data_IF_809674627009
#
_entry.id   IF_809674627009
#
_cell.length_a   1.000
_cell.length_b   1.000
_cell.length_c   1.000
_cell.angle_alpha   90.00
_cell.angle_beta   90.00
_cell.angle_gamma   90.00
#
_symmetry.space_group_name_H-M   'P 1'
#
loop_
_entity.id
_entity.type
_entity.pdbx_description
1 polymer ?
#
# COMPACT_ATOMS: atom_id res chain seq x y z
N UNK A 1 11.35 -2.75 10.65
CA UNK A 1 10.86 -1.83 9.53
C UNK A 1 10.91 -2.64 7.84
N UNK A 2 10.66 -2.38 7.39
CA UNK A 2 10.65 -2.63 5.74
C UNK A 2 11.28 -1.25 5.14
N UNK A 3 12.41 -1.15 4.32
CA UNK A 3 12.76 -0.50 3.26
C UNK A 3 11.43 0.76 2.96
N UNK A 4 10.55 0.65 2.80
CA UNK A 4 9.10 1.03 1.85
C UNK A 4 8.49 1.94 2.90
N UNK A 5 8.80 1.15 4.30
CA UNK A 5 8.08 2.15 5.86
C UNK A 5 8.80 3.31 5.64
N UNK A 6 10.49 2.69 6.16
CA UNK A 6 11.38 4.26 6.05
C UNK A 6 11.28 5.12 5.09
N UNK A 7 11.02 4.74 3.65
CA UNK A 7 10.94 5.68 3.17
C UNK A 7 9.79 6.50 3.14
N UNK A 8 8.69 5.75 3.37
CA UNK A 8 7.26 6.48 3.33
C UNK A 8 7.36 7.72 4.23
N UNK A 9 8.03 7.12 5.47
CA UNK A 9 7.95 8.31 6.63
C UNK A 9 8.57 9.05 6.03
N UNK A 10 10.01 9.16 6.02
CA UNK A 10 11.30 10.19 5.56
C UNK A 10 10.52 10.95 4.46
N UNK A 11 9.85 10.47 3.30
CA UNK A 11 9.13 11.22 1.91
C UNK A 11 7.82 12.43 2.82
N UNK A 12 6.79 11.37 3.46
CA UNK A 12 5.88 12.19 4.65
C UNK A 12 6.47 13.25 5.32
N UNK A 13 7.49 12.87 5.53
CA UNK A 13 8.63 14.11 6.42
C UNK A 13 8.85 15.78 5.58
N UNK A 14 9.21 14.99 4.59
CA UNK A 14 10.03 15.40 3.62
C UNK A 14 8.20 16.45 2.47
N UNK A 15 7.70 15.88 2.47
CA UNK A 15 6.28 16.36 1.67
C UNK A 15 5.62 17.95 2.75
N UNK A 16 5.62 17.85 4.02
CA UNK A 16 5.69 18.62 4.80
C UNK A 16 6.09 19.87 4.99
N UNK A 17 7.98 19.63 5.33
CA UNK A 17 8.58 20.54 4.81
C UNK A 17 9.02 21.39 3.78
N UNK A 18 8.48 20.28 2.87
CA UNK A 18 8.16 21.19 1.23
C UNK A 18 7.12 21.65 0.87
N UNK A 19 6.39 21.85 1.30
CA UNK A 19 4.85 22.45 1.52
C UNK A 19 4.86 24.06 2.37
N UNK A 20 5.28 23.70 3.87
CA UNK A 20 5.84 24.54 4.40
C UNK A 20 7.12 25.98 3.66
N UNK A 21 7.84 25.44 3.30
CA UNK A 21 8.86 26.17 2.16
C UNK A 21 8.27 26.66 1.04
N UNK A 22 7.73 26.22 0.75
CA UNK A 22 6.27 26.77 -0.95
C UNK A 22 5.76 27.58 -0.09
N UNK A 23 5.02 27.64 0.80
CA UNK A 23 3.87 28.53 1.35
C UNK A 23 4.76 29.73 1.59
N UNK A 24 5.81 29.70 2.55
CA UNK A 24 6.37 30.77 3.27
C UNK A 24 7.98 31.25 2.49
N UNK A 25 8.70 30.35 2.18
CA UNK A 25 10.14 30.95 1.68
C UNK A 25 9.87 30.83 0.12
N UNK A 26 9.13 30.51 -0.50
CA UNK A 26 9.35 30.34 -2.21
C UNK A 26 7.97 31.41 -2.98
N UNK A 27 6.96 31.71 -1.66
CA UNK A 27 5.73 32.73 -2.01
C UNK A 27 6.04 33.39 -3.39
N UNK A 28 6.91 34.46 -3.18
CA UNK A 28 7.27 35.39 -3.84
C UNK A 28 7.91 35.28 -4.56
N UNK A 29 8.76 34.16 -4.93
CA UNK A 29 10.01 33.84 -5.69
C UNK A 29 9.74 33.01 -6.99
N UNK A 30 8.18 32.39 -7.10
CA UNK A 30 7.52 31.27 -7.93
C UNK A 30 6.80 32.14 -8.14
N UNK A 31 6.71 32.38 -9.70
CA UNK A 31 5.46 32.70 -10.45
C UNK A 31 4.57 31.57 -10.05
N UNK A 32 3.08 32.33 -10.82
CA UNK A 32 2.08 31.80 -10.33
C UNK A 32 1.44 29.96 -10.54
N UNK A 33 2.22 29.66 -12.27
CA UNK A 33 2.26 28.52 -12.87
C UNK A 33 3.15 27.11 -11.60
N UNK A 34 4.57 27.84 -11.24
CA UNK A 34 5.47 26.88 -10.35
C UNK A 34 4.59 26.75 -9.34
N UNK A 35 4.16 28.30 -9.03
CA UNK A 35 3.48 27.82 -6.99
C UNK A 35 2.18 26.94 -7.25
N UNK A 36 1.78 26.73 -8.44
CA UNK A 36 0.57 25.70 -8.77
C UNK A 36 0.95 23.76 -8.18
N UNK A 37 2.20 24.40 -9.62
CA UNK A 37 2.88 23.27 -9.57
C UNK A 37 3.76 22.74 -8.43
N UNK A 38 4.35 23.42 -7.51
CA UNK A 38 4.95 23.12 -6.65
C UNK A 38 3.74 22.14 -5.66
N UNK A 39 2.67 22.91 -5.03
CA UNK A 39 1.42 22.40 -3.96
C UNK A 39 1.43 21.88 -4.95
N UNK A 40 0.78 21.01 -5.92
CA UNK A 40 0.65 19.78 -6.68
C UNK A 40 1.74 18.56 -5.85
N UNK A 41 2.81 18.88 -6.59
CA UNK A 41 3.86 18.21 -6.33
C UNK A 41 3.69 18.21 -4.38
N UNK A 42 3.74 18.75 -3.56
CA UNK A 42 3.87 18.37 -2.31
C UNK A 42 2.53 17.56 -1.76
N UNK A 43 0.93 17.96 -2.27
CA UNK A 43 0.47 16.49 -2.12
C UNK A 43 0.40 15.57 -2.28
N UNK A 44 0.49 15.93 -3.94
CA UNK A 44 0.69 14.09 -4.28
C UNK A 44 2.02 13.46 -3.19
N UNK A 45 3.26 14.25 -2.96
CA UNK A 45 4.06 12.96 -2.46
C UNK A 45 3.54 12.67 -1.07
N UNK A 46 2.68 13.57 -0.12
CA UNK A 46 2.04 13.45 1.08
C UNK A 46 1.42 12.24 0.50
N UNK A 47 0.07 12.83 0.11
CA UNK A 47 -1.01 11.41 -0.67
C UNK A 47 -0.51 9.60 -0.62
N UNK A 48 0.68 9.73 -1.47
CA UNK A 48 1.11 8.57 -1.78
C UNK A 48 2.20 8.26 -0.49
N UNK A 49 3.00 9.21 0.38
CA UNK A 49 3.58 8.44 1.12
C UNK A 49 2.82 7.86 2.46
N UNK A 50 1.81 8.39 2.43
CA UNK A 50 0.71 8.01 3.47
C UNK A 50 0.43 6.22 3.32
N UNK A 51 -0.42 6.38 1.73
CA UNK A 51 -0.53 4.97 1.13
C UNK A 51 0.67 3.91 0.91
N UNK A 52 1.89 4.40 0.81
CA UNK A 52 2.93 3.34 0.96
C UNK A 52 3.14 3.35 2.63
N UNK A 53 3.42 3.86 3.42
CA UNK A 53 2.66 3.70 5.12
C UNK A 53 2.03 2.65 5.32
N UNK A 54 0.80 3.01 4.63
CA UNK A 54 -0.42 2.38 4.81
C UNK A 54 0.12 0.62 4.45
N UNK A 55 0.58 0.61 3.00
CA UNK A 55 0.28 -1.11 2.54
C UNK A 55 1.67 -1.77 3.17
N UNK A 56 2.74 -1.14 3.71
CA UNK A 56 3.62 -1.25 3.89
C UNK A 56 3.50 -1.96 5.26
N UNK A 57 2.53 -1.63 6.13
CA UNK A 57 2.83 -1.72 7.36
C UNK A 57 1.65 -2.76 7.95
N UNK A 58 1.04 -2.77 6.66
CA UNK A 58 0.03 -3.87 6.85
C UNK A 58 -0.61 -4.86 6.05
N UNK A 59 0.25 -4.72 5.18
CA UNK A 59 0.03 -6.04 3.86
C UNK A 59 0.82 -6.58 3.59
N UNK A 60 1.36 -7.72 3.77
CA UNK A 60 3.12 -8.31 3.26
C UNK A 60 2.91 -8.71 1.97
N UNK A 61 4.15 -7.96 1.83
CA UNK A 61 5.02 -6.94 0.41
C UNK A 61 4.87 -7.92 -0.18
N UNK A 62 3.95 -8.94 -1.06
CA UNK A 62 4.28 -9.78 -1.83
C UNK A 62 3.84 -9.61 -2.83
N UNK A 63 4.12 -9.66 -4.56
CA UNK A 63 3.15 -9.90 -5.66
C UNK A 63 2.77 -8.58 -5.59
N UNK A 64 1.54 -8.27 -5.57
CA UNK A 64 0.72 -6.36 -6.42
C UNK A 64 1.09 -5.88 -5.06
N UNK A 65 1.32 -6.08 -4.15
CA UNK A 65 1.63 -5.33 -2.79
C UNK A 65 3.05 -4.86 -2.84
N UNK A 66 3.41 -5.26 -2.78
CA UNK A 66 5.15 -5.33 -3.41
C UNK A 66 5.68 -4.26 -4.81
N UNK A 67 4.54 -4.72 -5.60
CA UNK A 67 4.68 -3.43 -7.02
C UNK A 67 3.92 -2.71 -7.00
N UNK A 68 3.30 -2.85 -5.96
CA UNK A 68 1.95 -1.22 -5.40
C UNK A 68 3.00 -0.07 -5.02
N UNK A 69 4.06 -0.71 -3.81
CA UNK A 69 4.76 -0.04 -3.22
C UNK A 69 6.15 0.54 -3.73
N UNK A 70 6.84 -0.48 -4.83
CA UNK A 70 7.81 0.23 -5.58
C UNK A 70 6.92 1.12 -6.59
N UNK A 71 5.92 1.32 -7.13
CA UNK A 71 5.27 2.01 -8.17
C UNK A 71 5.38 3.49 -7.30
N UNK A 72 4.44 3.39 -5.33
CA UNK A 72 4.32 4.81 -5.03
C UNK A 72 5.42 5.32 -4.99
N UNK A 73 6.45 4.32 -4.40
CA UNK A 73 7.62 5.49 -4.41
C UNK A 73 8.75 5.58 -5.28
N UNK A 74 8.45 5.02 -6.50
CA UNK A 74 9.45 5.90 -7.94
C UNK A 74 8.26 6.65 -8.17
N UNK A 75 6.99 7.13 -8.53
CA UNK A 75 5.90 8.06 -8.87
C UNK A 75 6.36 9.28 -8.13
N UNK A 76 6.52 8.79 -6.39
CA UNK A 76 6.76 10.22 -5.18
C UNK A 76 8.50 10.37 -5.75
N UNK A 77 9.37 9.98 -6.34
CA UNK A 77 10.95 10.23 -6.73
C UNK A 77 10.74 10.92 -8.19
N UNK A 78 9.92 10.42 -9.40
CA UNK A 78 9.78 10.73 -10.38
C UNK A 78 9.39 12.18 -10.78
N UNK A 79 8.33 12.05 -10.20
CA UNK A 79 6.91 12.78 -10.19
C UNK A 79 7.05 14.24 -9.25
N UNK A 80 7.33 14.18 -7.90
CA UNK A 80 6.78 15.20 -6.77
C UNK A 80 8.72 16.00 -7.07
N UNK A 81 9.54 14.82 -6.85
CA UNK A 81 10.96 15.20 -6.73
C UNK A 81 11.36 16.55 -8.25
N UNK A 82 10.74 15.75 -9.53
CA UNK A 82 11.33 16.47 -10.57
C UNK A 82 10.48 17.97 -10.38
N UNK A 83 9.10 18.31 -10.27
CA UNK A 83 8.65 19.19 -10.07
C UNK A 83 9.21 20.23 -8.80
N UNK A 84 9.94 19.57 -7.97
CA UNK A 84 10.90 20.44 -7.01
C UNK A 84 11.92 20.76 -7.93
N UNK A 85 12.45 20.14 -8.59
CA UNK A 85 13.90 20.50 -9.54
C UNK A 85 13.42 21.51 -10.24
N UNK A 86 12.53 21.16 -10.60
CA UNK A 86 12.02 22.22 -12.05
C UNK A 86 11.35 23.58 -11.37
N UNK A 87 11.23 23.78 -10.22
CA UNK A 87 11.44 25.06 -9.60
C UNK A 87 12.41 25.72 -8.96
N UNK A 88 13.01 24.71 -8.42
CA UNK A 88 14.51 25.24 -7.75
C UNK A 88 15.70 25.31 -8.38
N UNK A 89 15.51 24.80 -9.65
CA UNK A 89 16.80 24.75 -10.81
C UNK A 89 16.34 26.13 -11.69
N UNK A 90 17.30 26.98 -12.19
CA UNK A 90 17.68 28.39 -12.91
C UNK A 90 17.45 27.36 -14.43
N UNK A 91 16.88 27.76 -15.33
CA UNK A 91 16.25 27.84 -16.56
C UNK A 91 17.95 27.57 -17.34
N UNK A 92 18.80 27.64 -16.93
CA UNK A 92 20.18 27.11 -18.06
C UNK A 92 20.56 25.91 -17.23
N UNK A 93 19.93 25.59 -16.19
CA UNK A 93 20.47 23.86 -16.08
C UNK A 93 19.88 22.78 -16.85
N UNK A 94 21.18 22.32 -16.94
CA UNK A 94 21.30 21.41 -18.85
C UNK A 94 20.46 20.04 -17.54
N UNK A 95 19.86 19.55 -16.13
CA UNK A 95 19.24 18.46 -15.53
C UNK A 95 18.05 18.93 -15.70
N UNK A 96 17.31 20.61 -15.67
CA UNK A 96 16.16 20.40 -16.11
C UNK A 96 15.16 20.24 -17.10
N UNK A 97 15.98 20.16 -18.71
CA UNK A 97 15.65 18.77 -19.52
C UNK A 97 15.71 17.89 -19.61
N UNK A 98 15.62 17.12 -18.32
CA UNK A 98 15.87 15.37 -18.04
C UNK A 98 14.48 15.50 -17.19
N UNK A 99 14.18 16.63 -16.26
CA UNK A 99 13.11 16.70 -14.91
C UNK A 99 11.45 16.86 -15.77
N UNK A 100 11.86 17.46 -17.17
CA UNK A 100 10.75 17.53 -17.39
C UNK A 100 9.86 16.23 -17.75
N UNK A 101 10.12 15.48 -18.86
CA UNK A 101 9.97 14.33 -18.65
C UNK A 101 9.51 13.14 -17.96
N UNK A 102 10.68 13.19 -16.73
CA UNK A 102 10.20 12.35 -15.82
C UNK A 102 8.84 12.45 -15.17
N UNK A 103 8.13 13.32 -14.87
CA UNK A 103 7.12 13.97 -13.95
C UNK A 103 5.78 13.23 -15.01
N UNK A 104 5.47 13.06 -16.27
CA UNK A 104 4.20 12.37 -16.70
C UNK A 104 5.03 10.58 -16.23
N UNK A 105 5.85 10.03 -16.36
CA UNK A 105 6.35 9.02 -16.12
C UNK A 105 5.95 8.48 -14.43
N UNK A 106 6.14 9.50 -13.77
CA UNK A 106 5.97 9.62 -12.25
C UNK A 106 4.33 9.61 -12.10
N UNK A 107 3.84 9.99 -12.90
CA UNK A 107 2.03 10.06 -12.50
C UNK A 107 1.79 8.74 -13.31
N UNK A 108 2.18 8.06 -14.05
CA UNK A 108 1.90 6.75 -14.68
C UNK A 108 2.27 5.81 -13.56
N UNK A 109 3.25 6.19 -12.83
CA UNK A 109 3.96 5.14 -11.61
C UNK A 109 2.53 5.26 -10.42
N UNK A 110 2.22 6.44 -10.48
CA UNK A 110 1.13 6.65 -9.73
C UNK A 110 0.04 5.82 -9.98
N UNK A 111 -0.80 5.84 -11.18
CA UNK A 111 -1.93 4.76 -11.75
C UNK A 111 -1.44 3.79 -11.23
N UNK A 112 -0.53 2.93 -11.70
CA UNK A 112 -0.34 1.78 -11.47
C UNK A 112 -0.17 1.27 -10.25
N UNK A 113 0.21 2.16 -9.22
CA UNK A 113 0.44 1.95 -8.20
C UNK A 113 -0.96 1.82 -7.41
N UNK A 114 -1.81 3.00 -7.82
CA UNK A 114 -2.92 2.34 -6.97
C UNK A 114 -4.20 1.42 -7.84
N UNK A 115 -3.97 0.96 -9.16
CA UNK A 115 -4.31 -0.05 -9.68
C UNK A 115 -3.97 -1.54 -8.93
N UNK A 116 -2.53 -1.66 -8.74
CA UNK A 116 -1.91 -3.12 -8.44
C UNK A 116 -2.30 -2.87 -6.51
N UNK A 117 -2.47 -1.93 -6.16
CA UNK A 117 -2.80 -1.99 -4.36
C UNK A 117 -4.34 -2.52 -4.63
N UNK A 118 -5.54 -2.05 -4.64
CA UNK A 118 -6.74 -2.44 -5.62
C UNK A 118 -7.16 -3.94 -5.28
N UNK A 119 -5.70 -4.23 -7.03
CA UNK A 119 -5.53 -6.05 -7.20
C UNK A 119 -5.13 -6.64 -5.91
N UNK A 120 -3.99 -6.39 -5.08
CA UNK A 120 -3.31 -6.38 -3.45
C UNK A 120 -4.70 -6.68 -3.03
N UNK A 121 -5.52 -5.60 -2.75
CA UNK A 121 -6.81 -6.08 -1.49
C UNK A 121 -7.67 -7.07 -1.95
N UNK A 122 -7.91 -6.87 -3.50
CA UNK A 122 -9.20 -8.44 -3.85
C UNK A 122 -8.62 -9.55 -3.88
N UNK A 123 -7.15 -9.99 -3.87
CA UNK A 123 -6.82 -10.60 -3.53
C UNK A 123 -6.31 -11.75 -2.19
N UNK A 124 -6.27 -10.33 -1.22
CA UNK A 124 -6.24 -10.93 -0.19
C UNK A 124 -7.48 -11.04 0.89
N UNK A 125 -8.29 -10.32 0.07
CA UNK A 125 -10.14 -11.28 0.82
C UNK A 125 -10.79 -12.04 0.32
N UNK A 126 -10.46 -12.69 -0.89
CA UNK A 126 -10.42 -14.01 -1.45
C UNK A 126 -9.97 -14.69 -0.63
N UNK A 127 -8.57 -14.64 -1.00
CA UNK A 127 -7.89 -16.02 0.24
C UNK A 127 -8.44 -15.69 1.62
N UNK A 128 -8.51 -14.50 2.58
CA UNK A 128 -9.03 -14.65 3.79
C UNK A 128 -10.80 -15.60 3.48
N UNK A 129 -11.31 -15.28 3.08
CA UNK A 129 -12.83 -16.04 2.49
C UNK A 129 -12.32 -17.44 2.47
N UNK A 130 -11.42 -18.13 1.45
CA UNK A 130 -11.15 -19.52 1.66
C UNK A 130 -10.48 -19.94 2.68
N UNK A 131 -9.57 -19.08 3.29
CA UNK A 131 -9.43 -19.84 4.72
C UNK A 131 -10.01 -20.17 5.83
N UNK A 132 -11.01 -18.77 5.74
CA UNK A 132 -12.17 -18.84 6.84
C UNK A 132 -13.26 -20.12 6.21
N UNK A 133 -13.47 -20.49 4.81
CA UNK A 133 -14.13 -21.57 4.59
C UNK A 133 -13.76 -22.93 4.90
N UNK A 134 -12.35 -22.75 4.62
CA UNK A 134 -11.78 -24.37 4.83
C UNK A 134 -12.10 -24.62 6.23
N UNK A 135 -11.62 -23.62 7.15
CA UNK A 135 -11.74 -23.79 8.70
C UNK A 135 -12.69 -24.21 9.04
N UNK A 136 -13.77 -23.72 8.43
CA UNK A 136 -15.63 -24.06 9.07
C UNK A 136 -15.54 -25.26 8.48
N UNK A 137 -15.07 -26.23 7.83
CA UNK A 137 -14.97 -27.06 6.79
C UNK A 137 -14.77 -28.21 7.98
N UNK A 138 -13.38 -27.78 8.35
CA UNK A 138 -12.15 -28.61 9.46
C UNK A 138 -13.18 -28.91 10.61
N UNK A 139 -14.10 -28.08 10.93
CA UNK A 139 -14.62 -27.33 12.18
C UNK A 139 -15.85 -28.88 12.47
N UNK A 140 -16.31 -28.83 11.04
CA UNK A 140 -17.83 -29.31 10.90
C UNK A 140 -17.11 -31.02 10.78
N UNK A 141 -16.06 -31.16 10.21
CA UNK A 141 -15.74 -32.37 10.09
C UNK A 141 -15.44 -32.97 11.32
N UNK A 142 -14.92 -32.40 12.48
CA UNK A 142 -14.66 -32.55 13.41
C UNK A 142 -15.82 -32.84 14.15
N UNK A 143 -16.47 -31.98 14.78
CA UNK A 143 -18.05 -32.24 15.44
C UNK A 143 -18.43 -33.39 14.82
N UNK A 144 -18.59 -34.07 13.37
CA UNK A 144 -19.32 -35.22 13.07
C UNK A 144 -18.45 -35.98 13.55
N UNK A 145 -17.15 -36.12 13.68
CA UNK A 145 -16.30 -37.33 13.84
C UNK A 145 -16.40 -37.32 15.61
N UNK A 146 -16.52 -36.45 16.19
CA UNK A 146 -16.81 -36.48 17.86
C UNK A 146 -18.42 -37.09 18.11
N UNK A 147 -19.37 -36.39 16.86
CA UNK A 147 -20.99 -37.32 17.59
C UNK A 147 -20.76 -38.37 16.77
N UNK A 148 -20.37 -39.00 16.13
CA UNK A 148 -20.39 -40.54 15.48
C UNK A 148 -19.33 -41.16 16.28
N UNK A 149 -18.10 -40.92 16.93
CA UNK A 149 -17.39 -41.45 18.09
C UNK A 149 -18.45 -41.50 19.84
N UNK A 150 -19.26 -40.66 19.60
CA UNK A 150 -19.83 -40.86 21.10
C UNK A 150 -21.22 -41.42 20.71
N UNK A 151 -22.03 -41.59 19.43
CA UNK A 151 -23.17 -42.48 19.20
C UNK A 151 -22.41 -43.92 19.66
N UNK A 152 -21.08 -43.98 18.73
CA UNK A 152 -20.59 -45.71 18.87
C UNK A 152 -20.39 -46.16 20.07
N UNK A 153 -19.90 -45.57 21.36
CA UNK A 153 -19.89 -45.41 22.35
C UNK A 153 -20.89 -45.84 23.26
N UNK A 154 -21.91 -45.14 23.23
CA UNK A 154 -23.15 -45.39 23.88
C UNK A 154 -23.81 -46.26 23.13
N UNK A 155 -23.99 -46.93 22.32
CA UNK A 155 -24.48 -48.13 21.03
C UNK A 155 -23.36 -49.55 21.82
N UNK A 156 -22.06 -49.66 22.42
CA UNK A 156 -21.28 -50.30 23.06
C UNK A 156 -21.98 -50.59 24.34
N UNK A 157 -22.12 -49.40 25.17
CA UNK A 157 -22.15 -49.89 27.06
C UNK A 157 -24.04 -50.13 26.63
N UNK A 158 -24.67 -49.90 26.06
CA UNK A 158 -26.13 -50.19 25.21
C UNK A 158 -26.05 -52.20 25.37
N UNK A 159 -25.15 -52.52 24.76
CA UNK A 159 -24.99 -53.81 24.22
C UNK A 159 -24.52 -54.72 25.76
N UNK A 160 -23.73 -54.11 26.82
CA UNK A 160 -23.30 -54.73 27.93
C UNK A 160 -24.32 -54.98 28.95
N UNK A 161 -25.60 -54.10 29.03
CA UNK A 161 -26.38 -53.91 30.13
C UNK A 161 -27.28 -55.00 29.78
N UNK A 162 -27.93 -55.24 28.97
CA UNK A 162 -29.17 -56.73 28.68
C UNK A 162 -28.36 -58.20 29.09
N UNK A 163 -27.79 -58.11 30.28
CA UNK A 163 -27.38 -59.76 30.51
C UNK A 163 -28.06 -59.84 32.23
N UNK A 164 -29.16 -59.58 32.24
CA UNK A 164 -29.68 -60.30 34.05
C UNK A 164 -31.07 -60.74 33.72
#
# INVERSE_FOLDING_TARGET
>A
MTFFEVFAGLSGATAVVAGAFGAHALKDKLNPHQAASWSTATQYQLVHSVALLFISSRVPLTGAAYFASAAFATGITLFSGSIYGLCLLNAGNPVRKLLGPTTPLGGLSFIFGWVALAIAATRNSLKEAERVAAERRSQQALRYQTWKNGEASEHNNLGYGKKN
#
